data_IF_703077950169
#
_entry.id   IF_703077950169
#
_cell.length_a   1.000
_cell.length_b   1.000
_cell.length_c   1.000
_cell.angle_alpha   90.00
_cell.angle_beta   90.00
_cell.angle_gamma   90.00
#
_symmetry.space_group_name_H-M   'P 1'
#
loop_
_entity.id
_entity.type
_entity.pdbx_description
1 polymer ?
#
# COMPACT_ATOMS: atom_id res chain seq x y z
N UNK A 1 1.82 -10.12 19.38
CA UNK A 1 1.75 -9.25 18.14
C UNK A 1 0.09 -8.75 18.38
N UNK A 2 -0.13 -7.64 18.28
CA UNK A 2 -1.35 -7.03 18.10
C UNK A 2 -2.41 -7.15 17.23
N UNK A 3 -3.63 -7.24 17.80
CA UNK A 3 -4.80 -7.87 16.24
C UNK A 3 -4.71 -6.47 15.17
N UNK A 4 -4.22 -5.89 15.74
CA UNK A 4 -4.41 -4.52 14.80
C UNK A 4 -3.15 -4.46 13.68
N UNK A 5 -1.86 -5.27 14.47
CA UNK A 5 -0.65 -4.98 13.42
C UNK A 5 -0.96 -6.53 12.19
N UNK A 6 -1.41 -7.61 12.72
CA UNK A 6 -1.97 -8.21 11.84
C UNK A 6 -2.61 -8.11 11.09
N UNK A 7 -3.93 -7.34 11.04
CA UNK A 7 -4.68 -6.50 9.62
C UNK A 7 -3.87 -6.01 8.90
N UNK A 8 -2.65 -5.46 9.59
CA UNK A 8 -2.09 -4.51 8.53
C UNK A 8 -1.15 -4.75 7.62
N UNK A 9 -0.61 -6.25 8.18
CA UNK A 9 0.14 -7.52 7.26
C UNK A 9 -0.71 -8.21 6.40
N UNK A 10 -1.92 -8.35 6.55
CA UNK A 10 -2.69 -8.76 5.69
C UNK A 10 -2.97 -7.97 4.82
N UNK A 11 -3.71 -7.06 5.34
CA UNK A 11 -3.78 -5.84 4.15
C UNK A 11 -2.39 -5.47 3.51
N UNK A 12 -1.40 -5.28 3.52
CA UNK A 12 -0.22 -4.72 2.74
C UNK A 12 -0.11 -6.77 1.95
N UNK A 13 -0.23 -7.86 2.20
CA UNK A 13 -0.06 -8.76 1.28
C UNK A 13 -1.09 -8.67 0.01
N UNK A 14 -2.09 -8.20 0.88
CA UNK A 14 -3.28 -8.49 -0.78
C UNK A 14 -2.74 -7.16 -1.74
N UNK A 15 -2.47 -5.91 -1.14
CA UNK A 15 -2.11 -4.68 -1.92
C UNK A 15 -0.73 -4.93 -2.82
N UNK A 16 0.02 -5.56 -2.54
CA UNK A 16 1.33 -6.26 -2.80
C UNK A 16 0.65 -7.27 -4.05
N UNK A 17 -0.36 -8.20 -4.17
CA UNK A 17 -0.70 -8.92 -4.89
C UNK A 17 -1.73 -8.67 -5.94
N UNK A 18 -2.22 -7.22 -5.58
CA UNK A 18 -2.91 -6.71 -6.44
C UNK A 18 -2.24 -5.75 -7.55
N UNK A 19 -0.73 -5.46 -7.19
CA UNK A 19 0.35 -4.90 -7.97
C UNK A 19 0.74 -5.34 -9.08
N UNK A 20 0.35 -6.92 -9.33
CA UNK A 20 0.51 -7.85 -10.29
C UNK A 20 -0.07 -7.50 -10.93
N UNK A 21 -1.70 -7.22 -11.02
CA UNK A 21 -2.34 -6.38 -12.37
C UNK A 21 -2.10 -5.92 -13.34
N UNK A 22 -0.63 -4.74 -13.31
CA UNK A 22 -0.34 -4.31 -13.94
C UNK A 22 1.02 -4.29 -13.91
N UNK A 23 1.29 -3.66 -15.47
CA UNK A 23 2.64 -3.50 -15.83
C UNK A 23 3.50 -2.91 -14.93
N UNK A 24 5.12 -3.57 -15.08
CA UNK A 24 5.90 -2.90 -14.12
C UNK A 24 6.43 -1.67 -14.60
N UNK A 25 6.81 -1.71 -16.05
CA UNK A 25 7.44 0.13 -16.52
C UNK A 25 6.86 1.34 -16.53
N UNK A 26 5.66 0.51 -16.87
CA UNK A 26 4.42 1.70 -16.87
C UNK A 26 4.03 2.36 -14.93
N UNK A 27 3.87 1.50 -14.45
CA UNK A 27 3.94 2.04 -13.14
C UNK A 27 5.11 2.56 -12.50
N UNK A 28 6.19 1.75 -12.79
CA UNK A 28 7.10 2.34 -13.17
C UNK A 28 7.57 4.03 -13.18
N UNK A 29 7.39 4.17 -14.02
CA UNK A 29 7.30 5.31 -15.47
C UNK A 29 6.68 6.61 -14.34
N UNK A 30 5.00 5.95 -14.41
CA UNK A 30 3.85 6.88 -13.73
C UNK A 30 4.04 7.35 -12.24
N UNK A 31 4.77 6.17 -11.73
CA UNK A 31 5.18 6.79 -9.71
C UNK A 31 6.29 6.99 -10.16
N UNK A 32 7.42 7.46 -11.04
CA UNK A 32 8.56 8.03 -10.48
C UNK A 32 9.39 7.08 -9.43
N UNK A 33 9.54 5.64 -9.91
CA UNK A 33 10.01 4.73 -8.61
C UNK A 33 10.79 3.56 -10.10
N UNK A 34 11.99 3.30 -9.77
CA UNK A 34 12.85 2.26 -9.90
C UNK A 34 11.58 0.82 -10.48
N UNK A 35 11.68 0.28 -11.56
CA UNK A 35 11.22 -1.30 -11.76
C UNK A 35 11.52 -1.94 -10.07
N UNK A 36 12.56 -2.24 -10.54
CA UNK A 36 13.54 -3.02 -8.59
C UNK A 36 12.73 -2.76 -7.63
N UNK A 37 12.03 -1.64 -7.24
CA UNK A 37 11.40 -1.33 -6.17
C UNK A 37 9.76 -2.04 -6.16
N UNK A 38 9.38 -1.66 -7.53
CA UNK A 38 8.25 -2.11 -7.57
C UNK A 38 8.04 -3.94 -7.88
N UNK A 39 9.22 -4.51 -8.21
CA UNK A 39 9.60 -5.83 -7.94
C UNK A 39 9.63 -6.23 -6.73
N UNK A 40 10.64 -5.46 -6.11
CA UNK A 40 10.59 -6.01 -4.33
C UNK A 40 9.58 -5.83 -3.51
N UNK A 41 8.12 -4.95 -3.72
CA UNK A 41 7.18 -4.51 -3.36
C UNK A 41 6.23 -5.98 -3.79
N UNK A 42 6.04 -6.09 -4.65
CA UNK A 42 5.27 -7.43 -5.54
C UNK A 42 5.62 -8.43 -4.82
N UNK A 43 6.88 -8.70 -4.72
CA UNK A 43 7.63 -9.93 -3.96
C UNK A 43 7.33 -10.44 -3.02
N UNK A 44 7.35 -9.08 -2.07
CA UNK A 44 7.45 -9.42 -0.68
C UNK A 44 8.75 -9.32 0.01
N UNK A 45 9.66 -9.35 -0.65
CA UNK A 45 11.07 -8.55 -0.20
C UNK A 45 10.98 -7.68 0.78
N UNK A 46 10.16 -6.60 0.46
CA UNK A 46 10.09 -4.75 1.28
C UNK A 46 9.05 -5.62 1.81
N UNK A 47 9.20 -5.71 3.23
CA UNK A 47 8.05 -6.31 3.91
C UNK A 47 7.05 -4.29 4.01
N UNK A 48 7.87 -3.24 4.12
CA UNK A 48 7.70 -1.69 4.96
C UNK A 48 8.64 -0.70 3.50
N UNK A 49 7.72 -0.50 2.66
CA UNK A 49 8.38 0.32 2.05
C UNK A 49 8.83 1.91 2.51
N UNK A 50 9.73 2.83 2.20
CA UNK A 50 9.46 4.09 2.58
C UNK A 50 7.98 4.58 2.58
N UNK A 51 7.72 5.03 3.59
CA UNK A 51 5.83 5.92 3.77
C UNK A 51 5.51 6.19 2.50
N UNK A 52 6.54 7.59 1.90
CA UNK A 52 6.18 7.82 0.86
C UNK A 52 5.75 7.04 -0.63
N UNK A 53 6.70 6.01 -0.86
CA UNK A 53 7.15 4.74 -1.49
C UNK A 53 5.42 4.10 -1.61
N UNK A 54 5.27 3.61 -0.32
CA UNK A 54 4.24 2.83 0.07
C UNK A 54 2.58 3.95 -0.21
N UNK A 55 2.61 5.12 -0.15
CA UNK A 55 1.23 5.49 -0.30
C UNK A 55 1.18 5.87 -2.10
N UNK A 56 2.32 6.20 -2.61
CA UNK A 56 2.36 6.50 -4.20
C UNK A 56 1.72 4.98 -4.72
N UNK A 57 2.32 3.99 -4.63
CA UNK A 57 2.04 2.34 -5.18
C UNK A 57 -0.02 1.89 -4.33
N UNK A 58 -0.03 2.61 -3.02
CA UNK A 58 -1.19 2.37 -2.52
C UNK A 58 -2.13 3.64 -3.68
N UNK A 59 -1.88 4.82 -3.78
CA UNK A 59 -3.03 5.19 -4.37
C UNK A 59 -3.10 4.97 -5.67
N UNK A 60 -2.24 4.52 -6.86
CA UNK A 60 -1.99 4.39 -7.63
C UNK A 60 -2.98 2.56 -8.14
N UNK A 61 -3.11 1.71 -7.03
CA UNK A 61 -3.79 0.49 -6.95
C UNK A 61 -5.39 0.86 -6.41
N UNK A 62 -5.45 2.63 -6.19
CA UNK A 62 -6.86 3.07 -6.26
C UNK A 62 -7.15 2.80 -4.07
N UNK A 63 -6.18 2.56 -3.58
CA UNK A 63 -6.53 2.92 -1.96
C UNK A 63 -6.01 4.26 -1.72
N UNK A 64 -7.46 4.26 -0.66
CA UNK A 64 -7.16 5.95 0.08
C UNK A 64 -6.59 5.58 1.66
N UNK A 65 -5.60 6.27 1.67
CA UNK A 65 -4.79 6.26 2.86
C UNK A 65 -4.83 7.63 4.31
N UNK A 66 -5.94 6.52 5.16
CA UNK A 66 -6.58 8.08 6.12
C UNK A 66 -5.47 7.70 7.34
N UNK A 67 -5.24 9.03 8.00
CA UNK A 67 -4.68 9.16 8.67
C UNK A 67 -5.76 9.03 10.10
N UNK A 68 -5.70 8.76 11.00
CA UNK A 68 -6.99 8.88 12.16
C UNK A 68 -6.08 9.20 13.47
N UNK A 69 -6.57 10.23 14.06
CA UNK A 69 -5.36 10.75 15.79
C UNK A 69 -6.63 10.17 16.14
N UNK A 70 -5.97 8.94 17.25
CA UNK A 70 -6.51 8.42 18.49
C UNK A 70 -5.89 9.13 19.53
N UNK A 71 -6.67 9.88 20.18
CA UNK A 71 -6.12 10.56 21.19
C UNK A 71 -6.35 9.53 22.43
N UNK A 72 -5.08 8.56 22.97
CA UNK A 72 -4.64 8.71 24.38
C UNK A 72 -3.13 7.61 24.20
N UNK A 73 -3.09 6.79 23.30
CA UNK A 73 -1.54 6.30 23.02
C UNK A 73 -1.72 6.51 21.17
N UNK A 74 -0.45 6.08 20.92
CA UNK A 74 0.29 5.80 19.54
C UNK A 74 -0.20 4.38 18.65
N UNK A 75 -1.06 3.97 19.32
CA UNK A 75 -0.85 2.92 17.99
C UNK A 75 -1.99 3.17 16.97
N UNK A 76 -1.36 3.31 15.40
CA UNK A 76 -1.44 3.46 13.93
C UNK A 76 -2.50 2.46 13.75
N UNK A 77 -3.89 2.39 14.47
CA UNK A 77 -4.59 1.07 14.14
C UNK A 77 -5.17 1.33 12.66
N UNK A 78 -5.46 0.77 11.60
CA UNK A 78 -6.08 0.56 10.84
C UNK A 78 -6.86 1.13 10.02
N UNK A 79 -6.35 2.05 9.04
CA UNK A 79 -6.79 2.26 7.96
C UNK A 79 -8.16 1.79 6.85
N UNK A 80 -9.28 2.47 7.47
CA UNK A 80 -10.53 1.93 6.09
C UNK A 80 -9.69 2.61 4.66
N UNK A 81 -9.79 1.46 3.96
CA UNK A 81 -9.24 2.30 2.24
C UNK A 81 -10.32 1.86 1.61
N UNK A 82 -11.02 2.62 0.94
CA UNK A 82 -11.90 2.91 0.21
C UNK A 82 -11.62 2.42 -1.37
N UNK A 83 -12.08 1.50 -2.14
CA UNK A 83 -11.56 1.56 -3.35
C UNK A 83 -12.98 2.57 -4.01
N UNK A 84 -11.11 3.23 -5.11
CA UNK A 84 -12.58 4.59 -5.49
C UNK A 84 -13.30 3.70 -6.84
N UNK A 85 -14.38 3.80 -6.72
CA UNK A 85 -15.81 3.28 -8.06
C UNK A 85 -15.08 4.14 -8.43
N UNK A 86 -14.74 3.45 -10.23
CA UNK A 86 -14.41 3.83 -11.44
C UNK A 86 -15.65 3.93 -11.44
N UNK A 87 -16.26 5.54 -11.53
CA UNK A 87 -17.58 5.77 -12.51
C UNK A 87 -17.48 5.23 -13.81
N UNK A 88 -18.49 5.05 -14.75
CA UNK A 88 -18.08 4.01 -16.55
C UNK A 88 -18.55 4.94 -17.32
#
# INVERSE_FOLDING_TARGET
MSPEHEKALEFLREARLECYHYDVEEMSFDLGLSPSTIYAFRSGRTIWPRPRTLFKILDYIGYEITITKNKKVIPIGVRTLIKKAVSA
#
